data_IF_150289262621
#
_entry.id   IF_150289262621
#
_cell.length_a   1.000
_cell.length_b   1.000
_cell.length_c   1.000
_cell.angle_alpha   90.00
_cell.angle_beta   90.00
_cell.angle_gamma   90.00
#
_symmetry.space_group_name_H-M   'P 1'
#
loop_
_entity.id
_entity.type
_entity.pdbx_description
1 polymer ?
#
# COMPACT_ATOMS: atom_id res chain seq x y z
N UNK A 1 7.87 8.28 14.04
CA UNK A 1 7.25 9.20 13.17
C UNK A 1 7.02 10.53 13.10
N UNK A 2 7.47 11.12 13.83
CA UNK A 2 7.13 12.14 14.29
C UNK A 2 5.90 12.66 15.10
N UNK A 3 4.84 11.25 15.09
CA UNK A 3 4.08 11.63 15.76
C UNK A 3 3.69 10.47 16.80
N UNK A 4 3.03 10.98 17.91
CA UNK A 4 2.69 9.77 19.06
C UNK A 4 1.61 9.10 19.34
N UNK A 5 0.50 9.47 17.96
CA UNK A 5 -0.61 8.82 18.40
C UNK A 5 -0.50 8.24 16.62
N UNK A 6 -1.97 7.65 16.22
CA UNK A 6 -2.21 6.47 14.89
C UNK A 6 -2.26 7.41 14.35
N UNK A 7 -1.83 7.33 13.22
CA UNK A 7 -2.02 8.44 11.71
C UNK A 7 -3.26 8.38 10.98
N UNK A 8 -3.97 9.17 10.89
CA UNK A 8 -5.32 8.73 10.14
C UNK A 8 -5.07 9.38 8.54
N UNK A 9 -4.94 8.77 7.63
CA UNK A 9 -4.87 9.03 5.83
C UNK A 9 -5.72 9.14 5.03
N UNK A 10 -5.85 9.58 4.38
CA UNK A 10 -6.81 9.47 3.13
C UNK A 10 -6.11 9.98 1.47
N UNK A 11 -7.09 9.30 0.66
CA UNK A 11 -6.74 9.41 -0.55
C UNK A 11 -7.98 10.63 -0.94
N UNK A 12 -7.70 11.49 -1.42
CA UNK A 12 -8.33 12.92 -1.84
C UNK A 12 -7.81 13.90 -2.31
N UNK A 13 -8.46 15.17 -2.40
CA UNK A 13 -8.88 16.59 -2.47
C UNK A 13 -8.51 17.55 -1.35
N UNK A 14 -8.57 18.53 -1.75
CA UNK A 14 -8.39 19.86 -0.51
C UNK A 14 -9.86 19.88 -0.17
N UNK A 15 -10.48 19.81 -1.01
CA UNK A 15 -12.34 19.45 -0.54
C UNK A 15 -12.63 18.13 1.08
N UNK A 16 -11.88 17.24 1.06
CA UNK A 16 -11.27 16.83 2.15
C UNK A 16 -10.47 17.04 3.20
N UNK A 17 -9.31 17.49 3.20
CA UNK A 17 -7.82 17.93 3.63
C UNK A 17 -8.29 19.30 4.36
N UNK A 18 -9.48 19.90 4.32
CA UNK A 18 -9.63 21.06 5.31
C UNK A 18 -10.63 21.28 5.93
N UNK A 19 -11.46 19.75 6.54
CA UNK A 19 -12.19 19.38 6.67
C UNK A 19 -12.17 18.38 8.41
N UNK A 20 -10.94 17.77 8.30
CA UNK A 20 -10.49 17.09 9.87
C UNK A 20 -8.78 16.96 9.55
N UNK A 21 -8.45 16.83 10.88
CA UNK A 21 -7.25 16.91 11.20
C UNK A 21 -6.41 15.45 10.73
N UNK A 22 -6.37 15.06 9.29
CA UNK A 22 -5.56 14.05 8.73
C UNK A 22 -4.24 14.28 8.89
N UNK A 23 -3.15 13.14 9.29
CA UNK A 23 -2.00 13.06 9.15
C UNK A 23 -1.03 12.72 8.00
N UNK A 24 -1.92 11.86 7.40
CA UNK A 24 -1.42 11.45 5.39
C UNK A 24 -2.30 11.62 4.50
N UNK A 25 -1.90 12.06 3.38
CA UNK A 25 -2.70 12.33 2.01
C UNK A 25 -1.98 11.59 1.13
N UNK A 26 -2.39 10.47 0.81
CA UNK A 26 -2.00 9.54 0.24
C UNK A 26 -2.12 9.40 -1.39
N UNK A 27 -1.61 9.25 -2.26
CA UNK A 27 -1.28 9.48 -4.04
C UNK A 27 -1.01 7.63 -4.23
N UNK A 28 -2.32 7.18 -5.16
CA UNK A 28 -0.88 6.28 -5.81
C UNK A 28 -0.33 6.66 -7.13
N UNK A 29 0.96 6.33 -7.23
CA UNK A 29 1.92 6.27 -8.39
C UNK A 29 1.30 4.92 -9.52
N UNK A 30 0.60 4.84 -9.80
CA UNK A 30 0.47 3.71 -10.75
C UNK A 30 0.30 4.40 -12.43
N UNK A 31 0.69 3.35 -13.27
CA UNK A 31 0.80 3.81 -14.39
C UNK A 31 2.38 3.19 -15.54
N UNK A 32 1.94 3.22 -16.37
CA UNK A 32 3.66 2.77 -17.71
C UNK A 32 4.54 3.27 -16.98
N UNK A 33 5.54 2.49 -17.49
CA UNK A 33 6.81 3.60 -17.30
C UNK A 33 7.15 3.97 -18.47
N UNK A 34 7.00 5.26 -19.24
CA UNK A 34 7.47 5.98 -20.44
C UNK A 34 8.74 5.20 -21.09
N UNK A 35 8.54 4.91 -22.34
CA UNK A 35 10.30 4.29 -23.23
C UNK A 35 11.59 5.05 -23.55
N UNK A 36 11.87 5.81 -22.38
CA UNK A 36 12.71 6.82 -22.13
C UNK A 36 12.32 8.13 -23.47
N UNK A 37 11.18 8.40 -24.15
CA UNK A 37 10.83 9.42 -24.37
C UNK A 37 11.17 10.84 -23.61
N UNK A 38 12.14 11.65 -24.57
CA UNK A 38 12.74 13.62 -24.01
C UNK A 38 11.34 14.30 -23.64
N UNK A 39 10.06 13.88 -23.32
CA UNK A 39 9.18 14.70 -23.64
C UNK A 39 7.97 14.07 -23.12
N UNK A 40 6.85 14.84 -22.32
CA UNK A 40 5.63 14.73 -21.66
C UNK A 40 4.73 14.23 -23.00
N UNK A 41 4.08 13.41 -23.30
CA UNK A 41 3.30 13.10 -24.56
C UNK A 41 2.09 11.96 -23.91
N UNK A 42 2.64 11.05 -23.09
CA UNK A 42 1.43 9.87 -22.33
C UNK A 42 1.77 10.22 -20.69
N UNK A 43 0.35 10.51 -20.15
CA UNK A 43 -0.25 10.53 -18.49
C UNK A 43 -0.13 9.44 -18.28
N UNK A 44 -0.40 8.95 -18.96
CA UNK A 44 -0.57 7.23 -17.96
C UNK A 44 0.91 7.05 -17.55
N UNK A 45 1.91 7.81 -17.71
CA UNK A 45 3.25 7.40 -16.69
C UNK A 45 3.15 8.49 -16.17
N UNK A 46 3.30 8.21 -14.26
CA UNK A 46 3.40 9.15 -13.28
C UNK A 46 4.20 10.27 -13.16
N UNK A 47 5.48 10.58 -14.29
CA UNK A 47 6.65 11.32 -14.10
C UNK A 47 6.03 12.33 -15.58
N UNK A 48 5.21 12.42 -15.82
CA UNK A 48 4.60 13.61 -16.68
C UNK A 48 3.39 13.95 -15.92
N UNK A 49 3.08 13.73 -14.83
CA UNK A 49 1.76 14.45 -13.94
C UNK A 49 2.47 15.70 -13.40
N UNK A 50 1.73 16.83 -13.59
CA UNK A 50 1.99 18.39 -13.09
C UNK A 50 2.55 19.01 -14.31
N UNK A 51 3.56 18.13 -15.75
CA UNK A 51 4.06 18.54 -16.83
C UNK A 51 3.17 19.36 -18.16
N UNK A 52 3.60 20.26 -18.41
CA UNK A 52 3.28 20.60 -19.25
C UNK A 52 3.28 19.77 -20.68
N UNK A 53 2.28 19.73 -21.75
CA UNK A 53 2.68 18.75 -22.73
C UNK A 53 4.00 19.29 -23.85
N UNK A 54 4.77 18.07 -23.83
CA UNK A 54 6.19 18.50 -24.35
C UNK A 54 7.35 18.56 -23.59
N UNK A 55 7.36 18.79 -22.19
CA UNK A 55 7.92 19.51 -21.45
C UNK A 55 8.90 17.51 -20.94
N UNK A 56 10.09 17.72 -20.49
CA UNK A 56 10.75 16.74 -19.90
C UNK A 56 9.61 15.63 -18.98
N UNK A 57 9.73 14.44 -18.57
CA UNK A 57 9.03 13.74 -17.81
C UNK A 57 10.19 14.12 -16.04
N UNK A 58 9.71 14.15 -15.09
CA UNK A 58 10.24 14.10 -13.74
C UNK A 58 9.49 13.93 -12.50
N UNK A 59 9.88 14.54 -11.59
CA UNK A 59 9.24 14.67 -9.90
C UNK A 59 8.55 16.09 -9.50
N UNK A 60 7.94 16.48 -10.54
CA UNK A 60 7.14 17.76 -10.38
C UNK A 60 6.00 17.53 -9.63
N UNK A 61 5.28 16.61 -10.28
CA UNK A 61 4.58 16.07 -8.91
C UNK A 61 4.29 15.53 -7.86
N UNK A 62 5.60 14.46 -7.56
CA UNK A 62 6.15 14.10 -5.97
C UNK A 62 6.48 15.82 -5.82
N UNK A 63 7.20 16.42 -5.78
CA UNK A 63 7.19 17.70 -4.92
C UNK A 63 6.01 18.84 -4.82
N UNK A 64 5.06 18.95 -5.60
CA UNK A 64 4.21 19.57 -5.47
C UNK A 64 2.73 19.05 -4.46
N UNK A 65 2.78 17.58 -4.48
CA UNK A 65 1.85 17.17 -3.71
C UNK A 65 2.92 16.85 -2.58
N UNK A 66 3.93 17.29 -2.29
CA UNK A 66 4.76 17.24 -0.82
C UNK A 66 3.73 18.65 -0.19
N UNK A 67 4.24 19.47 -1.35
CA UNK A 67 3.66 20.40 -0.79
C UNK A 67 2.16 21.30 -0.69
N UNK A 68 1.36 20.28 -1.24
CA UNK A 68 -0.13 20.46 -1.23
C UNK A 68 -0.22 20.30 0.28
N UNK A 69 0.42 18.58 0.67
CA UNK A 69 -0.14 18.22 1.83
C UNK A 69 0.50 18.52 3.05
N UNK A 70 1.62 19.79 3.38
CA UNK A 70 2.32 20.60 3.88
C UNK A 70 1.17 21.58 3.87
N UNK A 71 0.21 22.20 3.23
CA UNK A 71 -0.57 23.58 3.58
C UNK A 71 -1.61 22.95 4.72
N UNK A 72 -1.70 21.60 4.76
CA UNK A 72 -3.18 20.84 5.95
C UNK A 72 -2.40 20.26 6.60
N UNK A 73 -0.68 20.59 6.67
CA UNK A 73 0.38 19.96 8.13
C UNK A 73 0.25 18.65 8.02
N UNK A 74 0.21 17.84 6.89
CA UNK A 74 -0.25 16.49 6.18
C UNK A 74 1.11 16.01 6.00
N UNK A 75 1.20 14.81 6.09
CA UNK A 75 2.50 13.90 5.17
C UNK A 75 1.92 13.53 4.05
N UNK A 76 2.69 13.59 2.85
CA UNK A 76 2.75 13.10 1.78
C UNK A 76 2.80 11.56 1.56
N UNK A 77 2.22 10.44 1.40
CA UNK A 77 2.42 9.60 1.16
C UNK A 77 2.20 8.95 -0.08
N UNK A 78 2.96 8.03 -0.87
CA UNK A 78 2.84 7.68 -2.25
C UNK A 78 3.45 5.67 -1.95
N UNK A 79 2.10 5.35 -2.50
CA UNK A 79 1.54 3.61 -3.02
C UNK A 79 2.49 3.64 -4.40
N UNK A 80 3.77 3.46 -4.57
CA UNK A 80 4.27 3.11 -5.63
C UNK A 80 3.63 1.80 -6.35
N UNK A 81 2.96 1.56 -6.86
CA UNK A 81 2.20 1.02 -7.73
C UNK A 81 2.52 0.87 -9.56
N UNK A 82 3.61 0.94 -9.88
CA UNK A 82 4.02 0.41 -11.22
C UNK A 82 4.65 -1.09 -11.70
N UNK A 83 5.10 -1.98 -10.88
CA UNK A 83 5.16 -3.17 -11.96
C UNK A 83 4.56 -3.63 -12.69
N UNK A 84 2.97 -3.78 -12.01
CA UNK A 84 2.20 -4.62 -12.74
C UNK A 84 1.41 -3.74 -14.04
N UNK A 85 0.86 -2.33 -14.04
CA UNK A 85 0.74 -1.80 -14.56
C UNK A 85 2.25 -1.53 -16.14
N UNK A 86 3.17 -1.38 -15.56
CA UNK A 86 4.20 -1.22 -16.47
C UNK A 86 4.44 -2.26 -16.96
N UNK A 87 4.41 -3.85 -16.43
CA UNK A 87 4.83 -4.72 -17.52
C UNK A 87 3.66 -5.07 -17.78
N UNK A 88 2.54 -5.23 -17.71
CA UNK A 88 1.63 -5.40 -18.67
C UNK A 88 1.21 -4.47 -20.01
N UNK A 89 2.08 -3.14 -19.58
CA UNK A 89 2.16 -2.29 -21.26
C UNK A 89 3.50 -3.04 -21.99
N UNK A 90 4.65 -3.57 -21.22
CA UNK A 90 5.87 -3.58 -21.79
C UNK A 90 6.22 -4.92 -22.16
N UNK A 91 6.09 -6.37 -21.97
CA UNK A 91 6.01 -7.56 -21.58
C UNK A 91 4.32 -8.34 -22.50
N UNK A 92 4.44 -8.78 -23.69
CA UNK A 92 3.49 -9.53 -24.48
C UNK A 92 2.68 -10.55 -23.35
N UNK A 93 1.12 -10.58 -23.21
CA UNK A 93 0.70 -11.82 -22.65
C UNK A 93 1.00 -11.45 -21.20
N UNK A 94 1.47 -10.77 -20.75
CA UNK A 94 1.59 -10.25 -19.65
C UNK A 94 0.03 -10.89 -18.04
N UNK A 95 0.16 -11.62 -16.85
CA UNK A 95 -0.63 -11.63 -16.52
C UNK A 95 -0.45 -10.89 -15.04
N UNK A 96 -1.88 -10.40 -14.01
CA UNK A 96 -1.11 -10.63 -12.60
C UNK A 96 -0.73 -11.44 -11.89
N UNK A 97 0.01 -11.52 -11.27
CA UNK A 97 0.13 -12.69 -10.04
C UNK A 97 2.06 -13.32 -10.62
N UNK A 98 1.98 -14.90 -10.83
CA UNK A 98 3.11 -15.28 -10.73
C UNK A 98 4.30 -14.64 -12.02
N UNK A 99 3.29 -14.23 -12.87
CA UNK A 99 3.94 -13.34 -14.11
C UNK A 99 4.60 -12.33 -13.84
N UNK A 100 4.34 -11.43 -12.88
CA UNK A 100 4.97 -10.40 -11.83
C UNK A 100 6.51 -10.96 -11.32
N UNK A 101 6.44 -12.01 -10.74
CA UNK A 101 7.82 -12.73 -9.86
C UNK A 101 8.67 -13.45 -11.04
N UNK A 102 8.07 -14.18 -12.47
CA UNK A 102 8.53 -14.85 -13.13
C UNK A 102 9.08 -14.34 -14.48
N UNK A 103 8.63 -12.87 -14.69
CA UNK A 103 8.93 -12.53 -15.88
C UNK A 103 9.40 -10.98 -15.78
N UNK A 104 8.30 -10.13 -15.03
CA UNK A 104 8.41 -8.70 -14.49
C UNK A 104 10.14 -8.89 -14.33
N UNK A 105 10.04 -9.39 -12.51
CA UNK A 105 11.62 -8.96 -11.88
C UNK A 105 12.87 -9.39 -12.52
N UNK A 106 12.55 -10.70 -13.90
CA UNK A 106 13.54 -10.97 -14.10
C UNK A 106 14.14 -10.66 -15.50
N UNK A 107 13.26 -10.02 -15.92
CA UNK A 107 13.89 -9.24 -17.13
C UNK A 107 14.54 -7.96 -16.88
N UNK A 108 15.59 -7.99 -17.08
CA UNK A 108 16.36 -6.93 -16.92
C UNK A 108 16.54 -5.39 -17.65
N UNK A 109 16.28 -5.24 -18.26
CA UNK A 109 15.64 -4.10 -19.43
C UNK A 109 14.31 -3.44 -18.63
N UNK A 110 13.68 -4.05 -18.14
CA UNK A 110 12.27 -4.02 -17.44
C UNK A 110 12.69 -3.13 -16.03
N UNK A 111 13.29 -4.14 -15.40
CA UNK A 111 14.38 -3.79 -14.29
C UNK A 111 15.06 -2.71 -14.09
N UNK A 112 15.54 -2.42 -15.02
CA UNK A 112 16.53 -1.43 -14.97
C UNK A 112 16.13 -0.29 -15.21
N UNK A 113 15.06 -0.52 -15.99
CA UNK A 113 13.98 1.36 -16.46
C UNK A 113 13.10 1.23 -14.85
N UNK A 114 12.04 0.28 -14.60
CA UNK A 114 11.65 0.06 -13.55
C UNK A 114 12.17 0.66 -12.18
N UNK A 115 13.91 0.17 -11.56
CA UNK A 115 14.14 1.10 -10.41
C UNK A 115 14.76 2.42 -10.78
N UNK A 116 15.43 2.87 -11.97
CA UNK A 116 15.46 4.18 -12.27
C UNK A 116 13.99 5.16 -12.16
N UNK A 117 13.19 4.55 -12.53
CA UNK A 117 11.83 5.11 -12.34
C UNK A 117 11.26 5.17 -10.64
N UNK A 118 11.48 4.11 -9.89
CA UNK A 118 11.37 4.36 -8.42
C UNK A 118 12.58 5.66 -7.82
N UNK A 119 13.66 5.52 -8.66
CA UNK A 119 14.93 6.73 -8.24
C UNK A 119 14.38 8.30 -8.24
N UNK A 120 13.51 8.45 -9.25
CA UNK A 120 13.12 9.59 -9.80
C UNK A 120 12.26 10.38 -8.65
N UNK A 121 10.87 8.76 -8.14
CA UNK A 121 10.40 9.32 -7.28
C UNK A 121 11.11 9.69 -6.43
N UNK A 122 12.27 9.28 -5.69
CA UNK A 122 12.72 9.39 -4.69
C UNK A 122 13.57 10.69 -4.74
N UNK A 123 13.97 10.90 -5.63
CA UNK A 123 14.81 12.17 -5.69
C UNK A 123 13.94 13.32 -5.97
N UNK A 124 12.40 13.34 -6.13
CA UNK A 124 11.13 14.29 -5.85
C UNK A 124 11.12 14.28 -4.52
N UNK A 125 11.58 13.35 -3.89
CA UNK A 125 10.89 13.31 -2.48
C UNK A 125 12.22 14.28 -1.73
N UNK A 126 12.79 13.91 -2.00
CA UNK A 126 14.67 14.62 -1.69
C UNK A 126 14.64 14.38 -0.24
N UNK A 127 15.11 15.48 0.47
CA UNK A 127 14.84 15.50 2.39
C UNK A 127 13.87 15.63 3.00
N UNK A 128 12.84 15.43 1.88
CA UNK A 128 11.08 15.90 2.58
C UNK A 128 10.98 14.72 3.42
N UNK A 129 10.01 14.70 4.67
CA UNK A 129 9.39 13.55 5.22
C UNK A 129 8.08 13.11 4.58
N UNK A 130 8.11 12.03 3.59
CA UNK A 130 7.14 11.67 3.19
C UNK A 130 7.08 9.86 3.09
N UNK A 131 5.60 8.97 3.22
CA UNK A 131 5.52 7.95 3.58
C UNK A 131 5.67 7.11 1.69
N UNK A 132 6.53 6.10 1.59
CA UNK A 132 7.16 5.30 0.64
C UNK A 132 6.52 4.23 1.16
N UNK A 133 5.03 3.75 0.22
CA UNK A 133 4.69 1.65 0.40
C UNK A 133 4.85 1.54 -1.14
N UNK A 134 5.95 0.39 -1.37
CA UNK A 134 6.46 -0.26 -2.37
C UNK A 134 5.54 -1.31 -2.27
N UNK A 135 5.18 -1.00 -3.79
CA UNK A 135 4.47 -2.35 -4.73
C UNK A 135 3.67 -3.07 -3.71
N UNK A 136 2.17 -2.72 -3.84
CA UNK A 136 0.82 -3.54 -3.62
C UNK A 136 1.20 -5.21 -4.08
N UNK A 137 0.56 -5.85 -3.25
CA UNK A 137 0.65 -7.25 -3.86
C UNK A 137 1.94 -7.86 -4.49
N UNK A 138 2.56 -7.56 -5.03
CA UNK A 138 4.02 -7.90 -5.97
C UNK A 138 4.40 -8.94 -5.06
N UNK A 139 4.87 -8.36 -3.58
CA UNK A 139 5.44 -9.34 -2.44
C UNK A 139 4.34 -10.41 -1.90
N UNK A 140 3.55 -10.10 -1.87
CA UNK A 140 2.18 -11.30 -2.04
C UNK A 140 2.27 -12.48 -2.57
N UNK A 141 2.74 -12.39 -4.68
CA UNK A 141 2.77 -13.21 -5.11
C UNK A 141 3.93 -13.88 -5.30
N UNK A 142 5.34 -13.44 -4.84
CA UNK A 142 6.95 -13.48 -4.18
C UNK A 142 6.46 -14.46 -3.20
N UNK A 143 5.54 -14.85 -2.27
CA UNK A 143 5.27 -15.20 -0.67
C UNK A 143 4.82 -16.56 -1.70
N UNK A 144 3.26 -16.30 -2.51
CA UNK A 144 2.41 -17.67 -2.85
C UNK A 144 3.56 -18.37 -3.43
N UNK A 145 4.41 -18.01 -4.44
CA UNK A 145 5.18 -19.37 -4.49
C UNK A 145 6.51 -19.65 -3.74
N UNK A 146 6.63 -19.12 -2.53
CA UNK A 146 8.05 -19.03 -1.81
C UNK A 146 7.64 -19.91 -0.64
N UNK A 147 6.69 -19.31 -0.05
CA UNK A 147 6.32 -19.74 0.80
C UNK A 147 5.88 -21.90 1.40
N UNK A 148 5.12 -21.86 0.50
CA UNK A 148 4.49 -23.08 0.53
C UNK A 148 5.60 -24.36 0.09
N UNK A 149 6.73 -23.72 -0.25
CA UNK A 149 7.83 -24.98 -0.85
C UNK A 149 8.66 -25.07 0.86
N UNK A 150 8.35 -24.29 1.66
CA UNK A 150 9.25 -24.18 2.12
C UNK A 150 10.64 -23.07 2.16
N UNK A 151 10.32 -22.15 1.16
CA UNK A 151 11.45 -21.25 0.68
C UNK A 151 11.26 -19.59 0.92
N UNK A 152 12.51 -18.53 0.43
CA UNK A 152 12.12 -17.71 1.34
C UNK A 152 12.80 -17.16 -0.08
N UNK A 153 12.70 -15.36 -0.21
CA UNK A 153 12.73 -14.55 -0.73
C UNK A 153 14.43 -14.60 -1.71
N UNK A 154 15.20 -15.01 -1.13
CA UNK A 154 16.09 -15.66 -1.65
C UNK A 154 16.46 -16.32 -2.91
N UNK A 155 15.63 -18.00 -2.84
CA UNK A 155 15.07 -18.76 -3.51
C UNK A 155 14.39 -17.82 -5.06
N UNK A 156 14.32 -16.74 -5.04
CA UNK A 156 13.02 -16.15 -6.55
C UNK A 156 14.38 -15.06 -7.51
N UNK A 157 14.22 -15.79 -8.27
CA UNK A 157 15.48 -14.49 -9.31
C UNK A 157 15.02 -13.32 -9.19
N UNK A 158 15.61 -11.98 -9.05
CA UNK A 158 15.51 -10.95 -9.88
C UNK A 158 16.65 -9.88 -10.69
N UNK A 159 16.54 -9.36 -11.17
CA UNK A 159 17.50 -8.72 -12.18
C UNK A 159 17.82 -7.54 -11.47
N UNK A 160 18.71 -7.32 -10.17
CA UNK A 160 18.50 -6.22 -9.19
C UNK A 160 19.94 -5.17 -9.71
N UNK A 161 20.41 -5.85 -10.71
CA UNK A 161 22.02 -5.17 -10.61
C UNK A 161 21.41 -4.10 -12.14
N UNK A 162 19.95 -4.24 -12.54
CA UNK A 162 19.96 -3.53 -13.80
C UNK A 162 20.19 -1.95 -13.92
N UNK A 163 19.86 -1.12 -12.91
CA UNK A 163 19.97 0.65 -12.86
C UNK A 163 21.24 0.86 -12.69
N UNK A 164 22.07 0.32 -11.68
CA UNK A 164 23.36 1.01 -11.11
C UNK A 164 23.20 1.23 -9.60
N UNK A 165 21.87 1.29 -9.62
CA UNK A 165 21.74 2.05 -7.96
C UNK A 165 21.91 0.66 -7.08
N UNK A 166 21.70 -0.54 -7.17
CA UNK A 166 21.69 -1.72 -6.85
C UNK A 166 22.55 -2.88 -7.22
N UNK A 167 24.84 -2.34 -7.15
CA UNK A 167 25.51 -3.18 -7.94
C UNK A 167 25.55 -4.48 -7.00
N UNK A 168 25.93 -5.77 -7.64
CA UNK A 168 26.44 -6.80 -7.35
C UNK A 168 27.64 -6.88 -7.06
N UNK A 169 28.53 -7.40 -5.77
CA UNK A 169 28.02 -8.29 -5.20
C UNK A 169 26.99 -7.97 -3.60
N UNK A 170 26.73 -6.49 -3.89
CA UNK A 170 26.35 -6.14 -2.82
C UNK A 170 24.84 -6.31 -2.17
N UNK A 171 24.12 -6.28 -3.63
CA UNK A 171 22.66 -6.87 -3.59
C UNK A 171 22.60 -8.10 -4.52
N UNK A 172 21.90 -9.12 -3.74
CA UNK A 172 22.18 -10.42 -4.53
C UNK A 172 20.75 -9.94 -5.53
N UNK A 173 20.86 -11.56 -6.87
CA UNK A 173 20.24 -11.79 -7.84
C UNK A 173 19.00 -12.50 -7.54
N UNK A 174 17.84 -11.60 -6.64
CA UNK A 174 16.97 -12.50 -6.01
C UNK A 174 16.27 -11.66 -5.26
N UNK A 175 14.66 -12.26 -5.43
CA UNK A 175 13.86 -11.04 -4.79
C UNK A 175 14.36 -10.51 -3.30
N UNK A 176 15.40 -11.41 -2.61
CA UNK A 176 15.79 -10.89 -1.07
C UNK A 176 16.77 -9.10 -1.65
N UNK A 177 17.52 -9.34 -2.65
CA UNK A 177 18.41 -8.56 -3.12
C UNK A 177 17.41 -7.18 -3.68
N UNK A 178 16.06 -7.72 -4.23
CA UNK A 178 15.58 -6.32 -4.81
C UNK A 178 14.48 -5.54 -3.60
N UNK A 179 14.26 -6.30 -2.35
CA UNK A 179 13.35 -5.87 -1.54
C UNK A 179 14.43 -4.64 -0.60
N UNK A 180 16.09 -5.36 -0.60
CA UNK A 180 17.06 -4.75 0.04
C UNK A 180 17.48 -3.44 -0.74
N UNK A 181 17.29 -3.39 -2.05
CA UNK A 181 17.97 -2.48 -2.75
C UNK A 181 17.06 -1.28 -2.57
N UNK A 182 15.42 -1.72 -2.78
CA UNK A 182 14.59 -0.63 -3.35
C UNK A 182 14.69 0.17 -1.98
N UNK A 183 14.73 -0.61 -0.49
CA UNK A 183 14.66 0.22 0.76
C UNK A 183 16.15 0.89 0.91
N UNK A 184 17.26 0.47 0.28
CA UNK A 184 18.41 0.95 0.42
C UNK A 184 18.49 2.48 -0.60
N UNK A 185 17.67 2.04 -1.58
CA UNK A 185 17.74 3.39 -2.51
C UNK A 185 16.73 4.41 -2.03
N UNK A 186 15.70 4.57 -0.91
CA UNK A 186 15.05 4.96 -0.37
C UNK A 186 16.61 6.00 0.89
N UNK A 187 17.02 5.12 1.39
CA UNK A 187 17.77 5.86 2.42
C UNK A 187 19.20 6.77 1.93
N UNK A 188 19.54 6.24 0.49
CA UNK A 188 20.46 7.33 0.06
C UNK A 188 19.64 8.41 -0.97
N UNK A 189 18.79 8.65 -1.36
CA UNK A 189 17.64 9.32 -2.30
C UNK A 189 16.57 10.13 -1.42
N UNK A 190 15.89 9.50 -0.75
CA UNK A 190 15.18 10.16 -0.01
C UNK A 190 15.03 9.35 1.78
N UNK A 191 16.48 10.63 2.18
CA UNK A 191 16.75 9.98 3.95
C UNK A 191 15.86 10.41 4.62
N UNK A 192 14.96 11.19 4.86
CA UNK A 192 13.80 11.48 5.65
C UNK A 192 12.41 10.86 5.26
N UNK A 193 12.39 9.98 3.90
CA UNK A 193 11.28 9.29 3.80
C UNK A 193 11.29 7.59 5.09
N UNK A 194 9.68 7.32 5.03
CA UNK A 194 9.69 6.32 5.76
C UNK A 194 8.89 5.42 4.92
N UNK A 195 10.01 4.28 4.97
CA UNK A 195 9.61 3.22 3.82
C UNK A 195 9.40 2.26 4.00
N UNK A 196 7.85 1.51 3.35
CA UNK A 196 7.59 -0.36 3.60
C UNK A 196 7.17 -0.81 2.36
N UNK A 197 7.93 -2.20 2.49
CA UNK A 197 7.21 -3.21 1.52
C UNK A 197 5.53 -3.62 2.11
N UNK A 198 4.73 -3.74 1.09
CA UNK A 198 3.87 -4.30 1.25
C UNK A 198 3.59 -6.16 1.55
N UNK A 199 2.98 -6.25 2.79
CA UNK A 199 2.58 -7.46 3.34
C UNK A 199 1.08 -8.12 2.89
N UNK A 200 1.08 -8.62 2.17
CA UNK A 200 -0.91 -8.70 1.36
C UNK A 200 -0.89 -10.28 2.31
N UNK A 201 -2.23 -10.50 3.14
CA UNK A 201 -2.84 -11.04 4.09
C UNK A 201 -2.96 -12.17 3.33
N UNK A 202 -2.90 -12.36 1.98
CA UNK A 202 -3.42 -13.45 1.39
C UNK A 202 -1.68 -13.90 0.58
N UNK A 203 -0.81 -13.52 1.23
CA UNK A 203 0.34 -13.97 0.31
C UNK A 203 1.19 -15.57 1.02
N UNK A 204 0.44 -16.08 1.81
CA UNK A 204 0.76 -17.50 2.07
C UNK A 204 -0.02 -18.77 1.76
N UNK A 205 -0.76 -18.15 0.41
CA UNK A 205 -1.80 -18.84 0.16
C UNK A 205 -3.31 -19.09 0.76
N UNK A 206 -3.27 -18.75 1.96
CA UNK A 206 -4.71 -18.38 2.83
C UNK A 206 -4.46 -16.95 3.01
N UNK A 207 -6.17 -16.46 2.53
CA UNK A 207 -6.71 -15.56 2.90
C UNK A 207 -6.56 -15.15 3.86
N UNK A 208 -6.42 -14.97 5.11
CA UNK A 208 -6.67 -14.94 6.66
C UNK A 208 -7.57 -13.84 6.92
N UNK A 209 -7.77 -12.54 6.11
CA UNK A 209 -9.01 -11.69 6.63
C UNK A 209 -10.06 -11.90 5.72
N UNK A 210 -10.30 -12.90 5.10
CA UNK A 210 -11.35 -13.74 4.32
C UNK A 210 -11.70 -14.88 5.18
N UNK A 211 -10.99 -15.46 5.77
CA UNK A 211 -11.10 -16.49 6.60
C UNK A 211 -12.53 -17.15 7.23
N UNK A 212 -12.82 -18.03 6.85
CA UNK A 212 -14.13 -18.22 7.88
C UNK A 212 -14.30 -19.39 8.76
N UNK A 213 -13.00 -20.20 8.53
CA UNK A 213 -12.38 -21.59 9.31
C UNK A 213 -12.10 -20.87 10.70
N UNK A 214 -12.63 -21.38 11.49
CA UNK A 214 -12.21 -20.98 13.08
C UNK A 214 -10.64 -22.02 13.23
N UNK A 215 -10.48 -22.95 12.36
CA UNK A 215 -9.17 -23.93 12.44
C UNK A 215 -7.63 -23.35 11.84
N UNK A 216 -8.14 -21.91 10.97
CA UNK A 216 -6.71 -21.66 10.51
C UNK A 216 -6.12 -20.81 12.18
N UNK A 217 -4.52 -21.17 11.93
CA UNK A 217 -4.24 -20.76 12.73
C UNK A 217 -3.66 -18.72 12.01
N UNK A 218 -4.55 -18.02 12.15
CA UNK A 218 -4.02 -16.90 11.73
C UNK A 218 -2.67 -16.05 12.13
N UNK A 219 -2.31 -16.32 13.46
CA UNK A 219 -1.54 -15.92 13.88
C UNK A 219 -0.14 -17.02 13.20
N UNK A 220 -0.03 -18.05 13.04
CA UNK A 220 0.88 -18.89 12.61
C UNK A 220 1.16 -18.19 11.21
N UNK A 221 -0.26 -17.90 10.10
CA UNK A 221 0.37 -17.08 8.69
C UNK A 221 0.86 -16.05 8.64
N UNK A 222 0.79 -15.23 9.95
CA UNK A 222 1.24 -13.67 9.90
C UNK A 222 2.76 -14.09 10.08
N UNK A 223 3.08 -15.36 10.80
CA UNK A 223 4.52 -15.42 11.03
C UNK A 223 5.44 -15.81 9.99
N UNK A 224 4.85 -16.80 8.81
CA UNK A 224 4.96 -17.19 7.85
C UNK A 224 5.37 -16.06 7.11
N UNK A 225 4.32 -15.58 6.68
CA UNK A 225 4.39 -14.32 6.10
C UNK A 225 5.95 -13.38 6.70
N UNK A 226 5.52 -13.09 7.99
CA UNK A 226 6.67 -12.14 8.39
C UNK A 226 7.86 -12.72 8.39
N UNK A 227 8.35 -13.95 8.34
CA UNK A 227 9.47 -14.37 7.94
C UNK A 227 9.79 -14.08 6.44
N UNK A 228 8.91 -14.05 5.35
CA UNK A 228 9.38 -14.30 4.01
C UNK A 228 9.78 -12.15 4.04
N UNK A 229 9.32 -11.47 4.95
CA UNK A 229 9.10 -10.39 4.86
C UNK A 229 10.58 -10.17 5.31
N UNK A 230 10.86 -10.09 5.84
CA UNK A 230 12.08 -10.54 6.96
C UNK A 230 13.49 -11.13 5.76
N UNK A 231 13.59 -12.07 5.03
CA UNK A 231 14.19 -12.35 3.94
C UNK A 231 14.24 -11.45 2.79
N UNK A 232 13.51 -10.37 2.67
CA UNK A 232 13.06 -9.04 1.66
C UNK A 232 13.88 -8.40 2.27
N UNK A 233 14.08 -7.86 3.35
CA UNK A 233 14.47 -6.76 3.92
C UNK A 233 13.83 -5.73 4.85
N UNK A 234 12.08 -6.38 4.81
CA UNK A 234 11.28 -5.56 5.67
C UNK A 234 11.48 -4.66 6.74
N UNK A 235 12.71 -5.71 7.32
CA UNK A 235 13.13 -4.92 8.71
C UNK A 235 14.27 -3.85 9.03
N UNK A 236 14.93 -3.74 7.64
CA UNK A 236 15.29 -2.31 6.96
C UNK A 236 14.22 -1.19 7.23
N UNK A 237 13.62 -1.12 6.66
CA UNK A 237 12.39 -0.09 6.50
C UNK A 237 12.18 0.19 7.74
N UNK A 238 10.96 0.91 7.90
CA UNK A 238 10.52 1.76 8.66
C UNK A 238 8.79 0.88 9.52
N UNK A 239 8.24 0.61 8.22
CA UNK A 239 7.25 -0.12 8.94
C UNK A 239 6.31 -0.99 7.81
N UNK A 240 5.52 -1.93 7.62
CA UNK A 240 5.18 -2.61 6.62
C UNK A 240 3.75 -2.19 6.55
N UNK A 241 3.05 -2.53 5.32
CA UNK A 241 1.60 -2.19 4.46
C UNK A 241 1.45 -3.74 4.91
N UNK A 242 -0.20 -3.67 4.99
CA UNK A 242 -1.31 -4.69 4.92
C UNK A 242 -3.09 -3.80 4.50
N UNK A 243 -3.34 -4.45 3.51
CA UNK A 243 -4.31 -4.36 2.95
C UNK A 243 -5.72 -5.33 3.66
N UNK A 244 -6.82 -4.15 3.61
CA UNK A 244 -8.31 -4.56 4.27
C UNK A 244 -9.01 -4.98 3.33
N UNK A 245 -9.28 -4.14 2.31
CA UNK A 245 -9.85 -4.19 0.74
C UNK A 245 -9.36 -2.95 0.48
N UNK A 246 -9.75 -3.35 -1.73
CA UNK A 246 -9.13 -2.34 -2.43
C UNK A 246 -10.75 -1.85 -3.00
N UNK A 247 -12.08 -2.36 -2.54
CA UNK A 247 -13.53 -2.22 -2.93
C UNK A 247 -14.11 -2.19 -1.33
N UNK A 248 -15.00 -1.34 -1.24
CA UNK A 248 -16.37 -1.08 -0.50
C UNK A 248 -17.12 -2.64 -0.58
N UNK A 249 -17.19 -3.19 0.97
CA UNK A 249 -17.96 -4.74 0.94
C UNK A 249 -19.39 -4.71 0.36
N UNK A 250 -20.24 -3.27 -0.01
CA UNK A 250 -21.74 -3.32 -0.77
C UNK A 250 -21.24 -3.46 -2.22
N UNK A 251 -20.44 -2.79 -2.73
CA UNK A 251 -20.00 -3.37 -4.09
C UNK A 251 -19.46 -4.86 -4.29
N UNK A 252 -18.76 -5.33 -3.34
CA UNK A 252 -18.70 -6.98 -3.60
C UNK A 252 -20.09 -7.16 -3.19
N UNK A 253 -21.23 -6.88 -2.62
CA UNK A 253 -22.36 -7.42 -2.64
C UNK A 253 -23.50 -7.70 -3.84
N UNK A 254 -23.15 -6.84 -4.64
CA UNK A 254 -23.51 -6.46 -6.41
C UNK A 254 -22.67 -7.10 -6.99
N UNK A 255 -21.29 -7.40 -7.20
CA UNK A 255 -20.51 -7.82 -8.69
C UNK A 255 -20.51 -6.94 -9.52
N UNK A 256 -20.69 -7.61 -10.79
CA UNK A 256 -20.72 -6.73 -12.21
C UNK A 256 -21.09 -6.51 -12.84
N UNK A 257 -21.53 -5.21 -12.80
CA UNK A 257 -20.57 -4.21 -14.01
C UNK A 257 -19.70 -3.34 -12.88
N UNK A 258 -20.27 -2.65 -11.92
CA UNK A 258 -19.48 -2.26 -11.06
C UNK A 258 -18.56 -2.25 -10.12
N UNK A 259 -19.10 -3.62 -9.48
CA UNK A 259 -17.25 -4.39 -8.75
C UNK A 259 -17.02 -5.95 -9.50
N UNK A 260 -15.66 -6.26 -9.34
CA UNK A 260 -14.68 -6.94 -10.04
C UNK A 260 -15.49 -8.27 -10.33
N UNK A 261 -16.32 -8.60 -9.12
CA UNK A 261 -16.78 -10.35 -8.70
C UNK A 261 -17.55 -10.13 -7.50
N UNK A 262 -18.77 -11.05 -7.59
CA UNK A 262 -19.47 -10.63 -6.12
C UNK A 262 -19.08 -11.95 -5.49
N UNK A 263 -19.24 -10.86 -4.00
CA UNK A 263 -18.52 -11.74 -2.51
C UNK A 263 -18.67 -10.91 -1.44
N UNK A 264 -18.80 -11.67 -0.27
CA UNK A 264 -18.86 -10.93 1.43
C UNK A 264 -17.70 -11.06 1.56
N UNK A 265 -17.25 -9.74 1.32
CA UNK A 265 -16.22 -8.90 2.17
C UNK A 265 -16.30 -8.10 3.51
N UNK A 266 -17.55 -8.50 4.15
CA UNK A 266 -18.11 -7.68 5.50
C UNK A 266 -17.41 -8.41 7.00
N UNK A 267 -16.57 -7.67 7.58
CA UNK A 267 -16.40 -8.10 8.58
C UNK A 267 -17.10 -7.92 9.80
N UNK A 268 -17.57 -8.96 10.64
CA UNK A 268 -18.28 -9.26 11.54
C UNK A 268 -17.76 -8.24 12.86
N UNK A 269 -18.56 -7.50 13.50
CA UNK A 269 -18.17 -6.74 15.08
C UNK A 269 -18.40 -7.83 16.09
N UNK A 270 -18.71 -8.91 15.87
CA UNK A 270 -19.45 -9.69 16.80
C UNK A 270 -18.43 -10.55 16.75
N UNK A 271 -18.43 -12.29 17.03
CA UNK A 271 -17.33 -13.36 16.49
C UNK A 271 -17.71 -14.40 15.60
N UNK A 272 -18.09 -14.11 14.34
CA UNK A 272 -18.63 -14.18 13.46
C UNK A 272 -17.36 -14.02 12.61
N UNK A 273 -17.03 -15.31 11.96
CA UNK A 273 -15.87 -15.01 11.18
C UNK A 273 -16.05 -14.47 9.52
N UNK A 274 -15.40 -13.62 8.85
CA UNK A 274 -14.29 -13.20 9.19
C UNK A 274 -14.72 -12.07 10.29
N UNK A 275 -13.73 -11.50 10.99
CA UNK A 275 -13.89 -10.40 11.92
C UNK A 275 -13.22 -9.96 12.13
N UNK A 276 -13.30 -8.32 12.91
CA UNK A 276 -11.72 -7.10 13.09
C UNK A 276 -11.06 -7.93 14.16
N UNK A 277 -11.29 -8.94 14.80
CA UNK A 277 -10.62 -9.65 15.47
C UNK A 277 -9.75 -10.82 15.40
N UNK A 278 -10.00 -11.14 14.17
CA UNK A 278 -9.04 -11.79 13.57
C UNK A 278 -8.02 -11.07 12.53
N UNK A 279 -8.46 -10.07 12.39
CA UNK A 279 -7.54 -9.00 11.36
C UNK A 279 -6.60 -8.64 12.67
N UNK A 280 -7.37 -8.23 13.64
CA UNK A 280 -5.84 -7.47 14.52
C UNK A 280 -5.56 -8.29 15.54
N UNK A 281 -5.60 -10.04 15.48
CA UNK A 281 -4.36 -10.54 16.11
C UNK A 281 -3.52 -11.14 14.55
N UNK A 282 -3.82 -11.06 13.46
CA UNK A 282 -2.81 -11.42 12.53
C UNK A 282 -2.11 -10.11 12.01
N UNK A 283 -2.56 -9.01 12.49
CA UNK A 283 -1.64 -7.66 12.52
C UNK A 283 -1.12 -7.89 13.46
N UNK A 284 -0.85 -8.25 14.36
CA UNK A 284 -0.08 -8.24 16.07
C UNK A 284 1.16 -9.20 15.84
N UNK A 285 0.70 -10.39 15.35
CA UNK A 285 1.63 -11.76 15.22
C UNK A 285 2.70 -10.70 13.83
N UNK A 286 1.99 -10.35 12.32
CA UNK A 286 2.96 -9.99 11.61
C UNK A 286 3.61 -8.66 12.28
N UNK A 287 2.87 -7.81 13.06
CA UNK A 287 4.35 -6.52 13.15
C UNK A 287 5.45 -7.26 14.07
N UNK A 288 4.88 -8.41 15.52
CA UNK A 288 5.98 -8.90 16.14
C UNK A 288 7.27 -9.62 15.39
N UNK A 289 6.54 -10.41 14.33
CA UNK A 289 7.06 -11.10 13.31
C UNK A 289 8.35 -10.77 12.60
N UNK A 290 8.18 -9.22 11.67
CA UNK A 290 9.07 -8.12 11.46
C UNK A 290 9.70 -7.31 12.24
N UNK A 291 9.04 -7.50 13.23
CA UNK A 291 10.15 -6.15 14.15
C UNK A 291 9.59 -4.58 13.95
N UNK A 292 8.67 -4.36 13.05
CA UNK A 292 8.10 -3.18 12.41
C UNK A 292 6.51 -2.75 12.57
N UNK A 293 5.54 -1.92 13.13
CA UNK A 293 4.40 -1.66 12.80
C UNK A 293 3.92 -1.66 11.24
N UNK A 294 2.83 -1.72 11.40
CA UNK A 294 1.60 -2.28 10.21
C UNK A 294 1.19 -0.61 10.38
N UNK A 295 1.18 -0.12 8.65
CA UNK A 295 0.14 0.62 8.28
C UNK A 295 -0.97 -0.12 7.62
N UNK A 296 -2.00 0.33 7.79
CA UNK A 296 -2.79 -0.45 7.46
C UNK A 296 -3.72 0.75 6.35
N UNK A 297 -3.44 -0.12 4.86
CA UNK A 297 -3.89 0.43 3.74
C UNK A 297 -3.88 -0.85 2.62
N UNK A 298 -4.41 -1.04 1.73
CA UNK A 298 -6.13 0.05 1.42
C UNK A 298 -7.14 -0.06 2.49
N UNK A 299 -7.94 0.57 2.93
CA UNK A 299 -9.33 0.82 3.48
C UNK A 299 -10.29 1.66 2.62
N UNK A 300 -11.32 0.72 2.47
CA UNK A 300 -12.38 1.39 1.75
C UNK A 300 -13.32 2.40 2.36
N UNK A 301 -14.17 3.08 1.85
CA UNK A 301 -14.07 4.45 2.75
C UNK A 301 -16.20 4.27 2.71
N UNK A 302 -16.51 3.68 2.14
CA UNK A 302 -17.80 3.67 2.97
C UNK A 302 -18.58 3.26 3.71
N UNK A 303 -19.69 3.35 4.30
CA UNK A 303 -20.49 3.37 5.57
C UNK A 303 -21.84 2.95 5.70
N UNK A 304 -22.28 2.86 6.72
CA UNK A 304 -23.37 1.55 6.30
C UNK A 304 -24.60 2.45 6.27
N UNK A 305 -24.33 4.26 6.03
CA UNK A 305 -25.62 4.73 5.83
C UNK A 305 -25.58 5.45 3.96
N UNK A 306 -24.94 4.86 3.71
CA UNK A 306 -24.66 4.75 2.11
C UNK A 306 -26.09 3.99 1.55
N UNK A 307 -26.18 4.30 -0.22
CA UNK A 307 -27.34 3.48 -0.66
C UNK A 307 -26.99 2.28 -1.75
N UNK A 308 -25.86 1.94 -1.27
CA UNK A 308 -25.46 0.85 -2.40
C UNK A 308 -25.26 0.95 -3.56
N UNK A 309 -24.91 2.53 -4.08
CA UNK A 309 -24.91 2.75 -5.96
C UNK A 309 -23.30 3.36 -6.37
N UNK A 310 -23.16 3.51 -7.65
CA UNK A 310 -21.90 4.32 -7.82
C UNK A 310 -21.76 5.54 -7.32
N UNK A 311 -20.19 5.31 -6.27
CA UNK A 311 -19.60 5.77 -5.47
C UNK A 311 -20.14 5.92 -4.74
N UNK A 312 -21.47 5.22 -4.47
CA UNK A 312 -22.08 5.39 -2.84
C UNK A 312 -22.05 3.92 -2.27
N UNK A 313 -21.04 2.68 -2.12
CA UNK A 313 -21.33 1.64 -1.42
C UNK A 313 -20.88 1.67 0.05
N UNK A 314 -21.64 0.61 0.69
CA UNK A 314 -22.02 0.33 1.94
C UNK A 314 -20.54 0.11 2.20
N UNK A 315 -19.91 -0.20 3.70
CA UNK A 315 -18.67 -0.76 4.04
C UNK A 315 -19.20 -0.84 6.00
N UNK A 316 -18.44 -1.04 6.86
CA UNK A 316 -18.13 -0.78 7.95
C UNK A 316 -16.91 -0.73 8.65
N UNK A 317 -15.57 -0.77 7.98
CA UNK A 317 -14.04 -0.36 8.67
C UNK A 317 -13.95 0.91 8.88
N UNK A 318 -14.55 2.14 8.59
CA UNK A 318 -14.26 3.28 8.81
C UNK A 318 -14.53 3.31 10.22
N UNK A 319 -16.01 3.00 10.33
CA UNK A 319 -16.40 3.17 11.68
C UNK A 319 -16.01 2.12 12.89
N UNK A 320 -15.63 1.25 12.33
CA UNK A 320 -15.04 0.20 13.46
C UNK A 320 -13.79 0.58 13.86
N UNK A 321 -13.08 0.43 12.78
CA UNK A 321 -11.55 1.24 12.87
C UNK A 321 -11.16 2.22 14.06
N UNK A 322 -12.35 3.42 13.30
CA UNK A 322 -12.10 4.83 13.97
C UNK A 322 -12.22 4.66 15.61
N UNK A 323 -13.61 3.94 16.04
CA UNK A 323 -14.24 3.75 17.02
C UNK A 323 -13.18 3.08 18.45
N UNK A 324 -12.48 1.93 17.46
CA UNK A 324 -11.58 1.28 17.82
C UNK A 324 -10.06 1.31 18.19
N UNK A 325 -10.12 2.91 17.74
CA UNK A 325 -8.63 2.84 17.71
C UNK A 325 -7.38 2.19 18.56
N UNK A 326 -7.85 2.70 19.84
CA UNK A 326 -6.91 1.74 20.56
C UNK A 326 -6.43 0.36 20.79
N UNK A 327 -7.58 -0.44 19.85
CA UNK A 327 -7.39 -1.66 19.44
C UNK A 327 -6.83 -2.19 18.75
N UNK A 328 -6.57 -0.88 17.61
CA UNK A 328 -5.58 -0.49 16.30
C UNK A 328 -4.36 -0.40 16.73
N UNK A 329 -4.05 0.33 17.36
CA UNK A 329 -2.58 0.49 18.04
C UNK A 329 -2.33 -0.78 18.95
N UNK A 330 -2.99 -1.38 19.95
CA UNK A 330 -2.91 -2.60 20.72
C UNK A 330 -1.97 -3.57 19.82
N UNK A 331 -2.42 -3.59 18.77
CA UNK A 331 -2.58 -4.57 17.87
C UNK A 331 -1.26 -4.76 16.65
N UNK A 332 -0.45 -3.27 16.69
CA UNK A 332 0.71 -3.27 15.82
C UNK A 332 1.07 -1.87 15.54
N UNK A 333 -0.29 -1.35 14.91
CA UNK A 333 -0.55 -0.60 13.70
C UNK A 333 -0.35 0.46 14.09
N UNK A 334 0.42 1.54 13.16
CA UNK A 334 0.70 2.74 13.32
C UNK A 334 -0.03 4.11 12.55
N UNK A 335 -0.88 3.80 12.07
CA UNK A 335 -1.37 4.30 10.90
C UNK A 335 -2.54 3.62 10.06
N UNK A 336 -3.89 4.42 9.69
CA UNK A 336 -4.81 4.03 8.69
C UNK A 336 -5.17 4.90 7.30
N UNK A 337 -4.51 4.12 6.07
CA UNK A 337 -5.08 4.46 5.15
C UNK A 337 -6.56 4.61 4.53
N UNK A 338 -6.99 5.53 4.57
CA UNK A 338 -8.55 5.51 3.62
C UNK A 338 -8.40 6.10 2.30
N UNK A 339 -8.79 5.00 1.28
CA UNK A 339 -9.21 5.58 0.14
C UNK A 339 -9.76 4.49 -1.07
N UNK A 340 -10.64 4.85 -1.63
CA UNK A 340 -11.15 4.01 -3.06
C UNK A 340 -9.72 3.18 -3.73
N UNK A 341 -9.70 1.83 -3.85
CA UNK A 341 -8.68 1.48 -4.82
C UNK A 341 -8.80 0.77 -6.21
N UNK A 342 -10.42 1.43 -6.46
CA UNK A 342 -10.52 1.57 -7.85
C UNK A 342 -11.62 2.62 -8.05
N UNK A 343 -12.25 2.93 -9.35
CA UNK A 343 -13.06 3.52 -9.52
C UNK A 343 -14.71 3.18 -9.44
N UNK A 344 -15.21 4.13 -9.54
CA UNK A 344 -16.70 3.39 -8.95
C UNK A 344 -17.21 3.22 -7.61
N UNK A 345 -15.63 3.33 -6.69
CA UNK A 345 -16.17 3.40 -4.72
C UNK A 345 -16.42 3.97 -4.36
N UNK A 346 -17.14 4.44 -3.05
CA UNK A 346 -17.00 5.27 -2.51
C UNK A 346 -16.05 6.08 -2.46
N UNK A 347 -15.70 7.25 -1.90
CA UNK A 347 -14.79 7.96 -2.32
C UNK A 347 -14.54 9.11 -0.61
N UNK A 348 -14.02 9.56 -0.30
CA UNK A 348 -13.48 10.70 0.77
C UNK A 348 -14.71 11.93 0.87
N UNK A 349 -14.67 12.02 -0.57
CA UNK A 349 -15.67 13.16 -1.02
C UNK A 349 -17.24 13.02 -1.11
N UNK A 350 -17.35 11.51 -1.47
CA UNK A 350 -19.04 10.69 -1.47
C UNK A 350 -19.23 9.99 -0.70
N UNK A 351 -18.52 9.75 0.43
CA UNK A 351 -19.27 9.40 1.83
C UNK A 351 -19.84 10.01 2.40
N UNK A 352 -20.52 10.93 2.45
CA UNK A 352 -21.54 11.96 3.12
C UNK A 352 -20.85 12.37 4.33
N UNK A 353 -19.58 12.73 4.02
CA UNK A 353 -18.63 13.47 5.71
C UNK A 353 -18.42 11.97 6.20
N UNK A 354 -18.45 10.95 6.26
CA UNK A 354 -18.85 10.09 7.60
C UNK A 354 -17.22 10.21 7.90
N UNK A 355 -16.00 10.28 6.95
CA UNK A 355 -14.48 9.77 7.26
C UNK A 355 -14.25 11.28 7.81
N UNK A 356 -14.54 11.91 7.70
CA UNK A 356 -14.44 13.52 8.25
C UNK A 356 -14.47 13.68 9.56
N UNK A 357 -16.10 13.07 9.74
CA UNK A 357 -16.59 12.88 11.41
C UNK A 357 -16.29 12.57 12.14
N UNK A 358 -15.60 10.95 11.98
CA UNK A 358 -14.79 9.78 12.47
C UNK A 358 -13.72 10.81 12.90
N UNK A 359 -13.04 11.12 11.86
CA UNK A 359 -11.51 11.51 12.39
C UNK A 359 -11.58 12.91 13.34
N UNK A 360 -12.13 13.84 13.19
CA UNK A 360 -12.44 14.97 13.75
C UNK A 360 -13.16 14.43 15.26
N UNK A 361 -13.96 13.35 15.66
CA UNK A 361 -14.64 12.72 16.47
C UNK A 361 -12.81 11.81 17.58
N UNK A 362 -12.31 11.38 16.90
CA UNK A 362 -11.27 10.63 17.44
C UNK A 362 -9.96 11.55 17.96
N UNK A 363 -10.17 12.82 17.22
CA UNK A 363 -9.31 14.20 17.80
C UNK A 363 -9.47 15.07 18.72
N UNK A 364 -11.26 14.99 19.01
CA UNK A 364 -11.66 15.60 20.25
C UNK A 364 -11.60 14.54 21.19
N UNK A 365 -11.53 13.11 20.79
CA UNK A 365 -11.23 12.01 21.75
C UNK A 365 -9.67 12.01 22.33
N UNK A 366 -9.11 13.16 21.77
CA UNK A 366 -7.64 13.06 21.90
C UNK A 366 -6.66 11.96 21.35
N UNK A 367 -7.19 11.29 20.38
CA UNK A 367 -6.79 10.54 19.49
C UNK A 367 -5.95 8.92 20.06
N UNK A 368 -5.85 8.07 19.56
CA UNK A 368 -5.08 6.63 20.07
C UNK A 368 -2.92 6.60 20.57
N UNK A 369 -3.07 6.85 21.52
CA UNK A 369 -1.76 6.75 21.67
C UNK A 369 -0.62 5.78 21.01
N UNK A 370 -0.29 5.68 20.23
CA UNK A 370 1.29 5.15 19.54
C UNK A 370 2.53 5.20 20.69
N UNK A 371 2.61 3.61 21.07
CA UNK A 371 3.52 3.38 22.38
C UNK A 371 4.70 3.47 21.12
N UNK A 372 6.23 4.52 22.18
CA UNK A 372 7.26 5.04 21.21
C UNK A 372 8.13 3.76 21.09
#
# INVERSE_FOLDING_TARGET
>A
MGKNKLLIGYSGGDDVAAKAPFDLRYQYLAGIIGNGSQKCEDYSWWQCWGQETGKPPGSQFVSEYIAQAATHTEVAMFTYYVLLPAARHRIASFSEGPDEVHRAATDPAFMGAYLADFRTLLDGIGTSLAFVHIEPDFWGYAGQIAIPKGQDAHSLPAAVDASGDCPSPQFEKSMAGLGRCMISMARAHAPNAKVGLHASAWGTNYDVLLNRSASLDVTAEAQKLGRFMLSLGADMGDFVVADMSDRDAGCYQQGPPLCERQADTWWSTDSALPNFAQAFAWSKALADAVGRPVLWWQIPVGNVNQNDTDTHFKDNRVDYLLQHAGDVVANGAIGLAFGAGQDHQTTPSTDGGNLVNRTNALAEAGGAPVCP
#
